data_IF_703469125642
#
_entry.id   IF_703469125642
#
_cell.length_a   1.000
_cell.length_b   1.000
_cell.length_c   1.000
_cell.angle_alpha   90.00
_cell.angle_beta   90.00
_cell.angle_gamma   90.00
#
_symmetry.space_group_name_H-M   'P 1'
#
loop_
_entity.id
_entity.type
_entity.pdbx_description
1 polymer ?
#
# COMPACT_ATOMS: atom_id res chain seq x y z
N UNK A 1 -45.87 65.67 27.26
CA UNK A 1 -45.05 66.42 28.18
C UNK A 1 -44.71 65.67 29.28
N UNK A 2 -43.54 64.97 29.82
CA UNK A 2 -42.63 64.68 29.60
C UNK A 2 -41.98 63.53 29.07
N UNK A 3 -40.07 63.71 28.54
CA UNK A 3 -39.16 63.02 28.16
C UNK A 3 -38.22 63.29 29.14
N UNK A 4 -37.58 61.95 29.02
CA UNK A 4 -36.24 61.61 29.67
C UNK A 4 -35.98 60.98 31.17
N UNK A 5 -35.49 59.86 31.47
CA UNK A 5 -34.31 58.95 31.33
C UNK A 5 -34.36 57.99 31.18
N UNK A 6 -33.66 56.66 30.22
CA UNK A 6 -32.48 56.27 30.41
C UNK A 6 -31.96 55.71 31.72
N UNK A 7 -31.83 54.39 31.46
CA UNK A 7 -31.25 53.64 31.64
C UNK A 7 -31.34 52.15 32.14
N UNK A 8 -31.00 51.26 30.78
CA UNK A 8 -29.98 49.93 30.91
C UNK A 8 -30.14 48.95 32.07
N UNK A 9 -31.00 48.30 31.61
CA UNK A 9 -30.60 46.66 32.31
C UNK A 9 -30.30 45.64 31.26
N UNK A 10 -29.62 45.90 30.68
CA UNK A 10 -29.10 45.11 29.77
C UNK A 10 -28.18 44.24 31.01
N UNK A 11 -28.59 43.48 30.87
CA UNK A 11 -28.01 42.22 32.04
C UNK A 11 -27.97 40.58 31.58
N UNK A 12 -26.78 40.75 31.11
CA UNK A 12 -26.18 39.57 31.11
C UNK A 12 -26.85 38.38 30.08
N UNK A 13 -26.41 38.58 28.59
CA UNK A 13 -26.22 37.15 27.73
C UNK A 13 -24.83 36.65 28.46
N UNK A 14 -25.12 35.47 29.20
CA UNK A 14 -24.36 34.45 29.91
C UNK A 14 -23.15 34.82 28.71
N UNK A 15 -21.87 35.26 29.10
CA UNK A 15 -20.50 34.64 28.42
C UNK A 15 -20.63 32.77 28.80
N UNK A 16 -20.61 32.09 28.20
CA UNK A 16 -20.18 31.01 27.86
C UNK A 16 -18.86 30.37 28.80
N UNK A 17 -18.74 29.85 29.34
CA UNK A 17 -18.01 29.75 30.31
C UNK A 17 -16.87 29.02 29.55
N UNK A 18 -15.31 30.91 29.79
CA UNK A 18 -14.16 30.11 28.99
C UNK A 18 -13.71 29.11 30.06
N UNK A 19 -13.37 28.06 29.19
CA UNK A 19 -12.75 26.22 29.76
C UNK A 19 -11.57 27.33 30.27
N UNK A 20 -11.56 27.12 31.57
CA UNK A 20 -10.13 27.53 32.50
C UNK A 20 -9.15 26.14 32.49
N UNK A 21 -8.54 25.75 31.08
CA UNK A 21 -7.93 24.48 31.18
C UNK A 21 -6.69 24.84 32.25
N UNK A 22 -6.70 23.76 33.32
CA UNK A 22 -5.83 23.56 34.11
C UNK A 22 -4.45 23.55 32.87
N UNK A 23 -3.37 24.30 33.44
CA UNK A 23 -2.43 24.68 32.80
C UNK A 23 -1.55 23.58 32.52
N UNK A 24 -1.87 22.56 32.89
CA UNK A 24 -1.16 21.02 32.90
C UNK A 24 -2.12 19.89 31.69
N UNK A 25 -3.05 20.41 31.43
CA UNK A 25 -4.40 19.85 30.43
C UNK A 25 -4.15 20.29 29.04
N UNK A 26 -3.71 21.76 29.14
CA UNK A 26 -3.18 22.27 27.98
C UNK A 26 -1.52 21.78 27.60
N UNK A 27 -0.82 21.48 28.67
CA UNK A 27 0.41 21.12 27.85
C UNK A 27 0.17 19.41 27.78
N UNK A 28 -0.33 18.66 28.45
CA UNK A 28 -0.56 17.23 27.94
C UNK A 28 -1.53 17.16 26.24
N UNK A 29 -2.28 18.10 26.29
CA UNK A 29 -2.89 18.20 25.22
C UNK A 29 -2.00 18.88 23.68
N UNK A 30 -1.23 19.46 23.79
CA UNK A 30 -0.03 20.19 23.09
C UNK A 30 1.21 19.01 22.85
N UNK A 31 1.33 17.95 23.97
CA UNK A 31 2.72 16.85 23.94
C UNK A 31 1.53 15.30 23.24
N UNK A 32 0.48 15.30 23.28
CA UNK A 32 -0.60 14.25 22.25
C UNK A 32 -0.31 14.61 21.00
N UNK A 33 -0.67 16.11 20.68
CA UNK A 33 -0.70 16.51 19.30
C UNK A 33 0.58 16.23 18.39
N UNK A 34 1.46 16.80 19.57
CA UNK A 34 3.30 16.56 19.06
C UNK A 34 2.97 15.17 18.75
N UNK A 35 3.02 14.16 19.43
CA UNK A 35 3.34 12.51 19.14
C UNK A 35 2.58 12.45 18.23
N UNK A 36 1.01 12.62 18.35
CA UNK A 36 0.21 12.35 16.82
C UNK A 36 0.72 12.54 15.08
N UNK A 37 1.46 14.41 15.34
CA UNK A 37 2.12 14.82 13.96
C UNK A 37 3.46 14.01 14.11
N UNK A 38 4.06 13.35 14.87
CA UNK A 38 5.14 12.83 14.74
C UNK A 38 5.32 11.23 14.01
N UNK A 39 4.24 10.68 14.61
CA UNK A 39 3.62 9.45 14.63
C UNK A 39 3.34 9.69 13.21
N UNK A 40 2.39 10.47 12.85
CA UNK A 40 2.46 10.25 11.31
C UNK A 40 3.36 10.54 10.25
N UNK A 41 3.92 11.67 10.41
CA UNK A 41 5.53 11.77 9.76
C UNK A 41 5.88 10.42 9.07
N UNK A 42 6.43 9.77 10.62
CA UNK A 42 6.90 8.69 10.47
C UNK A 42 6.27 7.33 9.92
N UNK A 43 5.33 7.79 9.37
CA UNK A 43 4.15 6.56 8.94
C UNK A 43 4.06 6.85 7.67
N UNK A 44 4.31 8.03 7.38
CA UNK A 44 4.18 8.36 5.60
C UNK A 44 5.72 8.38 5.38
N UNK A 45 6.57 8.70 6.15
CA UNK A 45 8.24 8.20 5.67
C UNK A 45 8.24 7.11 4.85
N UNK A 46 7.63 6.02 6.27
CA UNK A 46 7.64 4.20 5.89
C UNK A 46 7.34 3.81 4.78
N UNK A 47 5.67 4.70 4.50
CA UNK A 47 4.90 3.94 3.31
C UNK A 47 6.09 4.71 1.88
N UNK A 48 6.64 5.56 1.99
CA UNK A 48 7.09 6.60 0.82
C UNK A 48 8.41 4.99 0.69
N UNK A 49 9.56 4.65 1.59
CA UNK A 49 10.30 3.85 1.34
C UNK A 49 9.53 2.72 1.18
N UNK A 50 8.70 1.86 1.14
CA UNK A 50 8.19 0.76 0.93
C UNK A 50 6.71 1.15 -0.14
N UNK A 51 6.61 1.21 -1.49
CA UNK A 51 5.70 1.45 -1.97
C UNK A 51 4.61 0.26 -2.18
N UNK A 52 5.75 -0.93 -1.62
CA UNK A 52 4.86 -2.14 -2.05
C UNK A 52 4.18 -2.55 -0.73
N UNK A 53 4.05 -1.98 0.34
CA UNK A 53 2.90 -2.00 1.64
C UNK A 53 2.09 -1.34 1.52
N UNK A 54 0.46 -1.49 1.78
CA UNK A 54 -0.13 -0.70 1.36
C UNK A 54 -0.59 0.04 2.48
N UNK A 55 -0.68 1.14 2.03
CA UNK A 55 -0.97 1.93 3.35
C UNK A 55 -2.01 1.69 4.96
N UNK A 56 -2.76 1.07 4.30
CA UNK A 56 -4.06 0.46 5.33
C UNK A 56 -3.37 -0.81 6.11
N UNK A 57 -2.46 -1.06 6.09
CA UNK A 57 -1.66 -2.21 7.10
C UNK A 57 -0.59 -0.93 7.35
N UNK A 58 -0.66 -0.30 7.97
CA UNK A 58 0.76 0.45 8.67
C UNK A 58 -0.34 1.55 9.57
N UNK A 59 -0.40 0.79 10.85
CA UNK A 59 -1.34 1.22 11.89
C UNK A 59 -0.73 1.94 13.32
N UNK A 60 -1.41 2.06 14.30
CA UNK A 60 -1.03 2.12 15.21
C UNK A 60 -0.63 3.64 16.40
N UNK A 61 -1.21 3.87 17.46
CA UNK A 61 -1.00 5.10 18.40
C UNK A 61 0.13 5.35 19.25
N UNK A 62 1.67 4.17 19.01
CA UNK A 62 2.36 4.24 19.15
C UNK A 62 3.65 3.65 18.18
N UNK A 63 5.14 4.60 18.65
CA UNK A 63 5.99 3.90 17.27
C UNK A 63 6.26 2.32 17.83
N UNK A 64 6.09 1.53 18.45
CA UNK A 64 5.96 0.01 18.58
C UNK A 64 5.27 -0.36 17.56
N UNK A 65 3.91 0.07 18.37
CA UNK A 65 2.29 -0.21 16.57
C UNK A 65 2.92 -0.49 15.60
N UNK A 66 3.68 0.96 15.53
CA UNK A 66 3.69 1.48 13.77
C UNK A 66 4.94 0.18 13.19
N UNK A 67 5.70 -0.08 14.15
CA UNK A 67 6.64 -1.00 13.82
C UNK A 67 6.40 -2.34 13.30
N UNK A 68 5.64 -2.48 14.31
CA UNK A 68 4.94 -4.38 14.26
C UNK A 68 4.10 -4.17 13.17
N UNK A 69 3.09 -3.34 13.44
CA UNK A 69 2.06 -3.14 11.95
C UNK A 69 3.16 -3.53 10.46
N UNK A 70 4.33 -2.39 10.38
CA UNK A 70 5.15 -2.43 9.30
C UNK A 70 5.56 -4.08 9.13
N UNK A 71 6.10 -4.72 10.06
CA UNK A 71 6.81 -5.87 10.23
C UNK A 71 6.32 -7.36 9.64
N UNK A 72 4.27 -7.08 10.35
CA UNK A 72 3.41 -7.84 9.71
C UNK A 72 2.94 -7.69 8.40
N UNK A 73 2.76 -6.68 8.03
CA UNK A 73 2.62 -6.11 6.56
C UNK A 73 3.45 -6.96 5.82
N UNK A 74 5.10 -6.02 5.84
CA UNK A 74 5.97 -7.32 4.90
C UNK A 74 5.92 -8.86 5.16
N UNK A 75 6.08 -9.06 6.14
CA UNK A 75 5.53 -10.61 6.31
C UNK A 75 4.75 -11.27 5.20
N UNK A 76 3.24 -10.25 5.52
CA UNK A 76 2.18 -10.80 4.51
C UNK A 76 2.49 -10.29 2.92
N UNK A 77 3.38 -9.57 2.14
CA UNK A 77 3.54 -9.46 1.41
C UNK A 77 4.68 -10.50 1.05
N UNK A 78 5.43 -10.46 2.02
CA UNK A 78 6.41 -11.92 1.32
C UNK A 78 5.73 -13.04 0.99
N UNK A 79 5.16 -13.63 1.77
CA UNK A 79 3.92 -14.54 1.48
C UNK A 79 3.62 -14.87 0.11
N UNK A 80 2.51 -13.68 0.09
CA UNK A 80 1.74 -13.47 -1.19
C UNK A 80 3.15 -13.59 -2.38
N UNK A 81 4.05 -13.00 -2.61
CA UNK A 81 5.33 -13.41 -3.26
C UNK A 81 5.33 -14.42 -3.21
N UNK A 82 5.54 -15.24 -2.15
CA UNK A 82 6.13 -16.45 -2.50
C UNK A 82 5.20 -17.59 -2.92
N UNK A 83 3.74 -17.50 -2.90
CA UNK A 83 2.85 -18.01 -3.46
C UNK A 83 2.88 -17.98 -4.75
N UNK A 84 2.95 -16.55 -5.11
CA UNK A 84 2.45 -16.71 -6.53
C UNK A 84 3.66 -17.05 -7.12
N UNK A 85 4.82 -16.79 -6.98
CA UNK A 85 5.78 -17.62 -7.48
C UNK A 85 5.99 -19.42 -7.50
N UNK A 86 5.77 -19.84 -6.57
CA UNK A 86 5.35 -21.10 -6.36
C UNK A 86 4.01 -21.47 -7.45
N UNK A 87 3.26 -20.89 -7.23
CA UNK A 87 2.40 -21.25 -8.53
C UNK A 87 2.46 -20.85 -9.95
N UNK A 88 3.53 -19.44 -10.24
CA UNK A 88 3.83 -19.69 -11.59
C UNK A 88 5.19 -20.93 -12.10
N UNK A 89 5.96 -21.19 -10.91
CA UNK A 89 6.69 -22.43 -10.97
C UNK A 89 5.88 -23.73 -11.09
N UNK A 90 4.38 -23.76 -10.49
CA UNK A 90 3.91 -25.04 -10.86
C UNK A 90 3.05 -24.99 -12.19
N UNK A 91 2.73 -23.97 -12.50
CA UNK A 91 2.57 -23.41 -14.11
C UNK A 91 3.06 -23.51 -15.12
N UNK A 92 4.85 -23.59 -15.01
CA UNK A 92 5.08 -24.24 -16.04
C UNK A 92 5.15 -25.16 -16.64
N UNK A 93 4.39 -25.51 -17.52
CA UNK A 93 4.26 -26.58 -18.58
C UNK A 93 5.75 -26.76 -19.12
N UNK A 94 6.48 -27.85 -19.17
CA UNK A 94 7.62 -28.39 -19.80
C UNK A 94 7.17 -27.73 -21.44
N UNK A 95 7.92 -26.61 -22.16
CA UNK A 95 7.57 -26.52 -23.42
C UNK A 95 6.94 -27.96 -24.31
N UNK A 96 6.45 -28.40 -24.77
CA UNK A 96 5.61 -28.95 -24.95
C UNK A 96 6.87 -29.68 -26.09
N UNK A 97 5.86 -30.80 -26.70
CA UNK A 97 7.42 -31.98 -27.88
C UNK A 97 8.26 -30.75 -28.78
N UNK A 98 9.06 -31.39 -28.91
CA UNK A 98 10.23 -30.10 -29.25
C UNK A 98 9.58 -29.88 -30.82
N UNK A 99 9.79 -28.48 -30.97
CA UNK A 99 9.74 -27.99 -32.30
C UNK A 99 9.71 -28.99 -33.88
N UNK A 100 8.59 -28.82 -34.12
CA UNK A 100 8.44 -29.73 -35.68
C UNK A 100 9.89 -29.11 -36.59
N UNK A 101 11.33 -29.64 -36.57
CA UNK A 101 12.28 -29.59 -37.13
C UNK A 101 12.02 -30.17 -38.36
N UNK A 102 11.87 -29.32 -39.86
CA UNK A 102 12.03 -30.09 -40.94
C UNK A 102 13.29 -30.68 -41.27
N UNK A 103 13.13 -31.50 -41.99
CA UNK A 103 14.53 -32.55 -42.52
C UNK A 103 15.17 -31.71 -43.16
N UNK A 104 16.47 -31.17 -43.17
CA UNK A 104 17.31 -30.21 -43.99
C UNK A 104 17.48 -31.30 -45.57
N UNK A 105 16.92 -30.81 -46.22
CA UNK A 105 16.85 -31.61 -47.77
C UNK A 105 17.78 -30.69 -48.83
N UNK A 106 18.84 -29.81 -48.02
CA UNK A 106 19.08 -28.76 -48.77
C UNK A 106 20.56 -29.77 -49.56
N UNK A 107 20.61 -30.87 -49.40
CA UNK A 107 21.76 -31.67 -49.51
C UNK A 107 21.40 -32.71 -50.48
N UNK A 108 19.82 -32.67 -50.96
CA UNK A 108 18.79 -33.82 -51.74
C UNK A 108 18.93 -33.01 -52.79
N UNK A 109 19.37 -33.46 -54.64
CA UNK A 109 19.16 -33.23 -55.81
C UNK A 109 17.46 -33.54 -55.90
N UNK A 110 17.16 -32.46 -56.92
CA UNK A 110 15.78 -32.96 -57.25
C UNK A 110 14.57 -34.16 -57.36
N UNK A 111 15.79 -34.98 -57.76
CA UNK A 111 15.16 -36.70 -57.93
C UNK A 111 15.35 -37.46 -56.36
N UNK A 112 15.89 -36.87 -55.52
CA UNK A 112 15.92 -37.92 -54.51
C UNK A 112 15.09 -37.05 -53.77
N UNK A 113 14.45 -35.44 -53.66
CA UNK A 113 13.58 -35.10 -52.99
C UNK A 113 11.68 -35.71 -53.73
N UNK A 114 11.97 -36.01 -54.94
CA UNK A 114 10.57 -36.03 -55.54
C UNK A 114 10.27 -37.82 -54.71
N UNK A 115 11.16 -38.91 -54.68
CA UNK A 115 11.46 -39.74 -54.40
C UNK A 115 11.21 -40.28 -52.97
N UNK A 116 11.63 -39.18 -52.02
CA UNK A 116 11.58 -39.20 -50.65
C UNK A 116 9.93 -38.93 -50.56
N UNK A 117 9.11 -37.92 -51.10
CA UNK A 117 7.86 -37.30 -51.23
C UNK A 117 7.14 -38.39 -52.05
N UNK A 118 7.40 -39.58 -52.39
CA UNK A 118 6.29 -40.86 -52.60
C UNK A 118 6.39 -42.09 -51.50
N UNK A 119 7.50 -41.64 -50.88
CA UNK A 119 7.78 -42.77 -49.55
C UNK A 119 8.69 -43.99 -50.01
N UNK A 120 9.44 -43.92 -51.10
CA UNK A 120 10.48 -44.74 -52.02
C UNK A 120 11.18 -44.79 -50.73
N UNK A 121 11.04 -46.28 -50.88
CA UNK A 121 12.31 -46.96 -49.97
C UNK A 121 14.17 -47.01 -50.76
#
# INVERSE_FOLDING_TARGET
>A
MENEESKQEQANETPKPEAVHDPREVEVAALKERLSQTLNAYRESLIRLNPELPAEMVGGDTLQAVNESISQARALVSKVKQSLEAEKAAGRVPAGSPARTEADNSNLSSREKIQLGIGGK
#
